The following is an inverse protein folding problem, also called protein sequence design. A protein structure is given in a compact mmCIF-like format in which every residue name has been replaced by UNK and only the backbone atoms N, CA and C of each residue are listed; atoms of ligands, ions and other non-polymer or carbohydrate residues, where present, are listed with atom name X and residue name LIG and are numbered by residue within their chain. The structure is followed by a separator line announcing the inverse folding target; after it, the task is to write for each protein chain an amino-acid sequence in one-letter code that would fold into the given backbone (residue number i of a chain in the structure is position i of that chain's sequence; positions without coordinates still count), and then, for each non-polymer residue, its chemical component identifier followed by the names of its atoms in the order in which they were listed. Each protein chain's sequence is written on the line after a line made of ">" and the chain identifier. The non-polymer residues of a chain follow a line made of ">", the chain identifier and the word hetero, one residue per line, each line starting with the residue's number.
data_IF_105311363911
#
_entry.id   IF_105311363911
#
_cell.length_a   1.000
_cell.length_b   1.000
_cell.length_c   1.000
_cell.angle_alpha   90.00
_cell.angle_beta   90.00
_cell.angle_gamma   90.00
#
_symmetry.space_group_name_H-M   'P 1'
#
loop_
_entity.id
_entity.type
_entity.pdbx_description
1 polymer ?
#
# COMPACT_ATOMS: atom_id res chain seq x y z
N UNK A 1 20.74 -15.79 -15.74
CA UNK A 1 20.57 -14.47 -16.28
C UNK A 1 18.83 -14.03 -16.21
N UNK A 2 18.02 -15.14 -16.95
CA UNK A 2 16.27 -14.86 -16.78
C UNK A 2 15.64 -14.56 -15.26
N UNK A 3 16.15 -15.39 -14.38
CA UNK A 3 15.31 -15.10 -12.92
C UNK A 3 15.01 -13.83 -12.42
N UNK A 4 16.11 -12.54 -12.47
CA UNK A 4 16.05 -11.41 -11.99
C UNK A 4 15.08 -10.81 -12.80
N UNK A 5 14.68 -11.01 -13.88
CA UNK A 5 14.19 -10.04 -14.78
C UNK A 5 12.48 -10.65 -14.53
N UNK A 6 11.84 -11.83 -14.29
CA UNK A 6 10.74 -11.97 -13.80
C UNK A 6 10.22 -11.26 -12.29
N UNK A 7 11.24 -11.77 -11.60
CA UNK A 7 11.17 -10.42 -10.05
C UNK A 7 10.59 -9.37 -10.18
N UNK A 8 10.71 -8.70 -11.18
CA UNK A 8 10.94 -7.35 -11.28
C UNK A 8 9.42 -6.71 -11.85
N UNK A 9 8.66 -7.50 -12.30
CA UNK A 9 7.01 -7.38 -12.95
C UNK A 9 7.40 -6.23 -14.24
N UNK A 10 8.33 -5.89 -14.48
CA UNK A 10 8.37 -5.34 -16.05
C UNK A 10 7.62 -5.96 -16.96
N UNK A 11 7.26 -4.88 -17.78
CA UNK A 11 6.41 -5.46 -19.00
C UNK A 11 7.70 -5.36 -19.55
N UNK A 12 7.76 -6.61 -21.25
CA UNK A 12 8.36 -6.49 -22.09
C UNK A 12 8.67 -5.37 -22.94
N UNK A 13 9.82 -4.35 -23.50
CA UNK A 13 9.54 -3.80 -24.13
C UNK A 13 10.62 -3.69 -24.99
N UNK A 14 10.45 -3.19 -26.21
CA UNK A 14 11.50 -3.31 -27.32
C UNK A 14 11.30 -1.62 -27.98
N UNK A 15 12.57 -1.76 -27.79
CA UNK A 15 13.66 -0.27 -28.44
C UNK A 15 13.98 -0.40 -29.58
N UNK A 16 12.78 0.54 -30.73
CA UNK A 16 12.89 0.67 -32.06
C UNK A 16 13.25 1.46 -32.71
N UNK A 17 14.43 2.13 -33.69
CA UNK A 17 14.87 2.96 -34.11
C UNK A 17 14.04 2.94 -36.26
N UNK A 18 13.56 3.85 -35.61
CA UNK A 18 12.43 4.31 -37.32
C UNK A 18 13.03 5.37 -37.79
N UNK A 19 13.58 4.87 -39.51
CA UNK A 19 13.90 5.94 -40.09
C UNK A 19 13.05 6.67 -40.88
N UNK A 20 13.54 8.25 -40.48
CA UNK A 20 13.08 9.49 -40.93
C UNK A 20 12.58 9.14 -42.67
N UNK A 21 11.67 9.63 -42.71
CA UNK A 21 10.78 9.23 -44.00
C UNK A 21 10.23 8.68 -45.13
N UNK A 22 9.96 7.48 -44.23
CA UNK A 22 9.20 6.54 -44.66
C UNK A 22 7.55 7.21 -44.06
N UNK A 23 6.47 6.46 -44.95
CA UNK A 23 5.20 6.81 -44.97
C UNK A 23 4.66 6.15 -43.58
N UNK A 24 3.76 6.61 -42.72
CA UNK A 24 3.51 5.98 -41.68
C UNK A 24 2.81 4.98 -41.80
N UNK A 25 2.17 4.75 -42.91
CA UNK A 25 1.40 3.36 -42.71
C UNK A 25 2.38 1.97 -42.67
N UNK A 26 3.87 2.29 -43.52
CA UNK A 26 4.76 1.53 -43.75
C UNK A 26 5.50 1.14 -42.18
N UNK A 27 5.90 2.39 -41.50
CA UNK A 27 6.07 2.26 -40.27
C UNK A 27 5.32 1.56 -38.86
N UNK A 28 4.18 1.51 -39.11
CA UNK A 28 2.99 0.79 -38.45
C UNK A 28 2.72 -0.28 -38.98
N UNK A 29 3.08 -0.70 -39.97
CA UNK A 29 2.82 -2.24 -40.70
C UNK A 29 4.16 -3.27 -39.72
N UNK A 30 5.04 -2.08 -40.03
CA UNK A 30 6.62 -3.07 -39.31
C UNK A 30 6.45 -2.98 -37.87
N UNK A 31 5.97 -2.04 -37.20
CA UNK A 31 6.06 -2.56 -35.91
C UNK A 31 4.83 -3.09 -35.63
N UNK A 32 3.83 -3.31 -35.95
CA UNK A 32 3.07 -4.29 -35.85
C UNK A 32 3.41 -5.65 -36.22
N UNK A 33 4.48 -6.02 -37.34
CA UNK A 33 4.81 -7.25 -37.10
C UNK A 33 5.82 -7.76 -36.46
N UNK A 34 6.82 -6.61 -35.78
CA UNK A 34 7.84 -6.85 -34.79
C UNK A 34 6.75 -7.24 -33.14
N UNK A 35 5.69 -6.72 -32.81
CA UNK A 35 4.97 -6.87 -31.87
C UNK A 35 4.20 -8.38 -32.05
N UNK A 36 3.94 -8.56 -33.50
CA UNK A 36 3.47 -10.20 -33.54
C UNK A 36 4.62 -11.37 -33.30
N UNK A 37 5.41 -11.10 -33.87
CA UNK A 37 6.76 -12.11 -33.96
C UNK A 37 6.95 -12.44 -32.42
N UNK A 38 7.18 -10.95 -31.75
CA UNK A 38 7.74 -11.37 -30.41
C UNK A 38 6.27 -12.28 -29.76
N UNK A 39 5.31 -11.92 -29.71
CA UNK A 39 3.69 -12.38 -28.81
C UNK A 39 4.00 -13.66 -29.54
N UNK A 40 4.45 -13.97 -30.77
CA UNK A 40 4.67 -15.78 -31.13
C UNK A 40 5.61 -16.20 -30.10
N UNK A 41 6.66 -15.93 -30.27
CA UNK A 41 7.82 -16.34 -29.66
C UNK A 41 7.89 -16.41 -28.02
N UNK A 42 7.04 -15.22 -26.96
CA UNK A 42 6.66 -15.29 -25.70
C UNK A 42 5.59 -16.42 -25.60
N UNK A 43 4.60 -16.70 -26.50
CA UNK A 43 3.46 -18.11 -26.70
C UNK A 43 4.34 -19.51 -26.24
N UNK A 44 5.47 -19.40 -27.59
CA UNK A 44 6.13 -20.82 -27.62
C UNK A 44 7.32 -21.01 -27.22
N UNK A 45 7.78 -19.86 -26.02
CA UNK A 45 9.09 -20.07 -24.90
C UNK A 45 8.06 -20.34 -23.64
N UNK A 46 6.80 -20.63 -23.77
CA UNK A 46 6.34 -20.74 -22.60
C UNK A 46 6.03 -19.44 -21.25
N UNK A 47 7.06 -18.53 -21.58
CA UNK A 47 7.11 -17.32 -20.96
C UNK A 47 5.94 -16.50 -21.22
N UNK A 48 4.88 -16.96 -20.25
CA UNK A 48 3.67 -16.19 -20.28
C UNK A 48 3.78 -14.90 -20.90
N UNK A 49 3.64 -14.49 -21.83
CA UNK A 49 3.31 -12.69 -22.12
C UNK A 49 3.05 -12.39 -20.68
N UNK A 50 3.35 -11.36 -20.03
CA UNK A 50 3.45 -10.25 -18.98
C UNK A 50 1.59 -9.91 -19.29
N UNK A 51 0.82 -10.76 -19.68
CA UNK A 51 -0.47 -10.80 -19.29
C UNK A 51 -0.31 -11.77 -17.79
N UNK A 52 0.39 -11.41 -16.94
CA UNK A 52 0.49 -11.73 -15.24
C UNK A 52 -0.55 -11.35 -14.67
N UNK A 53 -1.60 -11.70 -14.94
CA UNK A 53 -2.49 -11.78 -14.17
C UNK A 53 -1.98 -11.89 -12.64
N UNK A 54 -1.68 -10.85 -11.78
CA UNK A 54 -1.04 -10.38 -10.95
C UNK A 54 -1.66 -11.45 -9.61
N UNK A 55 -1.13 -12.53 -9.08
CA UNK A 55 -1.75 -13.06 -8.22
C UNK A 55 -3.02 -12.49 -7.12
N UNK A 56 -2.39 -10.96 -7.00
CA UNK A 56 -3.34 -10.12 -6.28
C UNK A 56 -4.17 -9.11 -7.63
N UNK A 57 -4.86 -9.30 -7.74
CA UNK A 57 -5.43 -8.10 -8.23
C UNK A 57 -5.88 -7.10 -7.52
N UNK A 58 -5.36 -5.86 -8.12
CA UNK A 58 -6.17 -4.47 -7.64
C UNK A 58 -7.62 -4.74 -7.98
N UNK A 59 -8.82 -4.09 -6.73
CA UNK A 59 -10.42 -3.72 -7.16
C UNK A 59 -10.38 -2.47 -7.55
N UNK A 60 -10.82 -3.14 -9.16
CA UNK A 60 -10.62 -2.12 -10.13
C UNK A 60 -11.84 -0.72 -9.40
N UNK A 61 -12.75 -1.30 -8.76
CA UNK A 61 -14.33 -0.71 -8.26
C UNK A 61 -13.82 0.70 -7.21
N UNK A 62 -12.21 0.63 -6.89
CA UNK A 62 -12.08 1.75 -5.27
C UNK A 62 -10.52 2.59 -6.09
N UNK A 63 -11.34 3.92 -6.44
CA UNK A 63 -10.39 4.53 -6.75
C UNK A 63 -9.82 5.27 -5.73
N UNK A 64 -8.77 3.97 -4.88
CA UNK A 64 -7.79 4.48 -3.37
C UNK A 64 -6.57 4.60 -3.63
N UNK A 65 -5.97 6.08 -3.41
CA UNK A 65 -4.71 6.68 -4.07
C UNK A 65 -4.02 6.05 -3.08
N UNK A 66 -2.88 5.20 -3.40
CA UNK A 66 -1.63 4.77 -2.80
C UNK A 66 -0.69 5.55 -1.69
N UNK A 67 -1.27 6.69 -1.67
CA UNK A 67 -0.15 7.64 -0.64
C UNK A 67 -1.30 7.67 0.26
N UNK A 68 -2.71 7.85 0.25
CA UNK A 68 -4.24 7.75 1.49
C UNK A 68 -3.62 6.21 1.95
N UNK A 69 -3.69 5.23 1.32
CA UNK A 69 -3.21 3.83 1.75
C UNK A 69 -2.14 4.08 2.82
N UNK A 70 -1.14 4.18 2.12
CA UNK A 70 0.09 4.63 3.18
C UNK A 70 -0.23 4.88 4.35
N UNK A 71 -0.63 6.10 4.18
CA UNK A 71 -1.55 7.14 5.66
C UNK A 71 -2.09 6.18 6.62
N UNK A 72 -3.15 5.71 5.79
CA UNK A 72 -3.92 4.88 7.00
C UNK A 72 -2.91 3.73 7.45
N UNK A 73 -2.03 3.08 6.73
CA UNK A 73 -1.22 1.91 7.33
C UNK A 73 -0.19 2.35 8.40
N UNK A 74 0.81 3.89 7.82
CA UNK A 74 1.49 4.25 8.86
C UNK A 74 0.69 4.84 10.35
N UNK A 75 -0.66 5.43 10.40
CA UNK A 75 -1.13 5.35 11.43
C UNK A 75 -1.82 3.96 12.48
N UNK A 76 -2.51 2.77 11.51
CA UNK A 76 -2.14 1.70 12.30
C UNK A 76 -0.96 1.42 13.28
N UNK A 77 0.16 1.07 12.38
CA UNK A 77 1.54 1.13 12.74
C UNK A 77 1.66 1.83 14.16
N UNK A 78 1.98 3.38 14.07
CA UNK A 78 2.10 4.13 15.25
C UNK A 78 0.67 3.28 16.43
N UNK A 79 -0.44 3.19 15.89
CA UNK A 79 -1.25 2.57 17.24
C UNK A 79 -1.20 1.63 17.71
N UNK A 80 -0.38 0.95 16.87
CA UNK A 80 0.01 -1.13 17.15
C UNK A 80 1.47 -0.83 18.26
N UNK A 81 2.38 0.11 17.58
CA UNK A 81 3.36 0.40 17.98
C UNK A 81 3.57 1.38 19.76
N UNK A 82 2.31 1.49 19.93
CA UNK A 82 1.72 2.45 20.62
C UNK A 82 0.61 3.07 21.72
N UNK A 83 -0.15 1.48 21.74
CA UNK A 83 -1.12 1.56 22.49
C UNK A 83 -1.90 2.65 23.27
N UNK A 84 -1.07 3.14 24.05
CA UNK A 84 -1.18 3.85 25.21
C UNK A 84 -1.91 5.67 24.61
N UNK A 85 -1.32 5.33 23.31
CA UNK A 85 -0.96 6.99 23.01
C UNK A 85 -2.39 7.25 22.65
N UNK A 86 -2.86 8.98 23.27
CA UNK A 86 -3.98 9.21 22.16
C UNK A 86 -4.24 9.24 20.87
N UNK A 87 -5.46 9.63 20.13
CA UNK A 87 -5.87 9.25 18.94
C UNK A 87 -5.14 10.60 18.58
N UNK A 88 -4.91 11.82 18.87
CA UNK A 88 -4.34 13.15 18.49
C UNK A 88 -2.59 13.00 18.42
N UNK A 89 -2.39 12.17 19.39
CA UNK A 89 -0.57 12.00 19.67
C UNK A 89 -0.24 11.12 18.19
N UNK A 90 -1.12 9.85 18.04
CA UNK A 90 -0.97 9.10 17.21
C UNK A 90 -1.14 10.15 16.07
N UNK A 91 -1.89 10.66 15.45
CA UNK A 91 -2.12 11.57 14.09
C UNK A 91 -1.13 12.53 14.04
N UNK A 92 -0.53 12.89 15.32
CA UNK A 92 0.39 13.37 15.17
C UNK A 92 1.79 12.99 14.76
N UNK A 93 2.32 12.00 15.31
CA UNK A 93 3.36 11.18 14.93
C UNK A 93 2.94 10.37 14.07
N UNK A 94 2.32 9.68 13.33
CA UNK A 94 2.12 9.60 11.61
C UNK A 94 2.23 10.64 10.88
N UNK A 95 2.27 12.07 10.98
CA UNK A 95 2.25 12.58 9.94
C UNK A 95 0.63 12.97 9.66
N UNK A 96 -0.44 12.45 9.39
CA UNK A 96 -1.59 12.22 9.36
C UNK A 96 -2.47 13.71 8.22
N UNK A 97 -1.71 15.19 8.92
CA UNK A 97 -2.63 15.84 8.41
C UNK A 97 -1.36 16.99 8.16
N UNK A 98 -1.27 17.98 7.15
CA UNK A 98 -0.03 18.91 6.94
C UNK A 98 -0.23 20.26 8.10
N UNK A 99 -1.72 20.34 7.90
CA UNK A 99 -2.13 21.79 8.27
C UNK A 99 -1.88 21.32 10.18
N UNK A 100 -1.82 20.26 11.00
CA UNK A 100 -1.65 19.53 12.57
C UNK A 100 0.08 19.30 13.12
N UNK A 101 0.97 19.73 11.66
CA UNK A 101 2.42 19.35 12.09
C UNK A 101 2.85 19.97 13.18
N UNK A 102 2.48 21.48 13.34
CA UNK A 102 3.23 22.37 14.73
C UNK A 102 2.68 21.84 15.67
N UNK A 103 1.63 20.62 15.59
CA UNK A 103 1.30 19.98 17.03
C UNK A 103 2.63 18.50 17.32
N UNK A 104 3.19 18.97 18.78
CA UNK A 104 3.91 18.08 19.63
C UNK A 104 3.33 16.88 19.99
N UNK A 105 3.53 15.70 19.39
CA UNK A 105 3.00 14.21 20.20
C UNK A 105 2.85 14.08 21.38
N UNK A 106 4.07 14.77 22.15
CA UNK A 106 5.00 14.61 22.97
C UNK A 106 4.65 15.99 23.86
N UNK A 107 4.09 16.69 23.24
CA UNK A 107 4.08 18.48 24.85
C UNK A 107 2.57 17.57 25.47
N UNK A 108 2.26 18.39 26.95
CA UNK A 108 0.88 18.57 27.66
C UNK A 108 0.29 19.51 26.54
N UNK A 109 -1.26 18.89 26.71
CA UNK A 109 -2.73 19.44 26.29
C UNK A 109 -2.48 20.86 26.61
N UNK A 110 -2.71 21.50 26.21
CA UNK A 110 -2.70 22.95 26.50
C UNK A 110 -4.24 23.84 25.80
N UNK A 111 -5.09 24.70 26.13
CA UNK A 111 -6.12 24.74 26.18
C UNK A 111 -6.38 25.67 24.29
N UNK A 112 -5.01 26.18 24.42
CA UNK A 112 -4.66 27.01 22.81
C UNK A 112 -4.54 26.25 21.93
N UNK A 113 -4.32 24.72 21.70
CA UNK A 113 -4.17 23.69 20.68
C UNK A 113 -5.75 22.82 20.79
N UNK A 114 -6.71 22.78 21.74
CA UNK A 114 -7.83 22.17 21.95
C UNK A 114 -8.29 21.68 20.57
N UNK A 115 -8.72 22.79 19.80
CA UNK A 115 -9.27 22.54 18.88
C UNK A 115 -8.29 21.86 17.50
N UNK A 116 -7.35 22.17 17.63
CA UNK A 116 -6.51 21.52 16.53
C UNK A 116 -6.61 19.77 17.22
N UNK A 117 -6.06 19.48 18.12
CA UNK A 117 -6.17 18.26 19.04
C UNK A 117 -8.07 17.18 18.34
N UNK A 118 -8.63 18.05 18.49
CA UNK A 118 -10.14 17.40 18.49
C UNK A 118 -10.06 17.01 17.25
N UNK A 119 -9.62 17.47 15.82
CA UNK A 119 -10.21 18.04 14.28
C UNK A 119 -8.86 16.46 14.10
N UNK A 120 -7.40 16.63 14.83
CA UNK A 120 -6.75 15.61 14.60
C UNK A 120 -7.05 14.50 15.10
N UNK A 121 -7.85 14.15 16.17
CA UNK A 121 -8.53 12.71 16.71
C UNK A 121 -9.20 12.35 15.88
N UNK A 122 -10.30 12.80 15.53
CA UNK A 122 -11.26 12.95 14.47
C UNK A 122 -10.66 12.38 13.15
N UNK A 123 -9.77 12.92 12.50
CA UNK A 123 -8.85 12.48 11.23
C UNK A 123 -8.02 11.10 12.08
N UNK A 124 -7.61 11.25 13.01
CA UNK A 124 -7.27 9.62 13.06
C UNK A 124 -7.53 8.30 13.50
N UNK A 125 -8.76 8.81 14.61
CA UNK A 125 -10.05 7.75 14.27
C UNK A 125 -10.34 7.21 13.13
N UNK A 126 -10.86 8.33 12.07
CA UNK A 126 -11.27 7.77 10.65
C UNK A 126 -10.08 6.95 9.79
N UNK A 127 -8.57 7.72 9.81
CA UNK A 127 -7.57 6.83 9.62
C UNK A 127 -7.26 5.40 10.00
N UNK A 128 -7.57 5.29 11.33
CA UNK A 128 -7.29 4.14 12.12
C UNK A 128 -8.69 2.72 11.23
N UNK A 129 -9.89 3.36 11.18
CA UNK A 129 -11.10 2.71 11.08
C UNK A 129 -10.95 2.15 9.67
N UNK A 130 -10.34 3.25 8.61
CA UNK A 130 -10.24 2.90 6.87
C UNK A 130 -9.01 2.06 6.94
N UNK A 131 -7.98 2.12 7.37
CA UNK A 131 -6.77 0.88 7.63
C UNK A 131 -7.19 -0.42 7.94
N UNK A 132 -7.93 -0.38 8.89
CA UNK A 132 -8.85 -1.43 9.52
C UNK A 132 -9.45 -2.25 8.61
N UNK A 133 -10.37 -1.43 7.68
CA UNK A 133 -11.17 -2.52 6.95
C UNK A 133 -10.15 -2.49 5.17
N UNK A 134 -8.83 -1.84 5.01
CA UNK A 134 -8.20 -2.03 4.05
C UNK A 134 -6.93 -3.54 4.26
N UNK A 135 -7.03 -3.73 5.66
CA UNK A 135 -6.46 -4.70 6.19
C UNK A 135 -7.52 -5.96 6.30
N UNK A 136 -8.58 -6.33 6.56
CA UNK A 136 -9.78 -7.02 6.78
C UNK A 136 -10.28 -7.11 5.03
N UNK A 137 -10.85 -6.29 3.79
CA UNK A 137 -10.87 -6.30 2.91
C UNK A 137 -9.49 -7.42 1.93
N UNK A 138 -8.77 -6.51 2.62
CA UNK A 138 -7.09 -7.45 1.83
C UNK A 138 -6.75 -9.06 2.32
N UNK A 139 -7.36 -9.18 3.33
CA UNK A 139 -6.93 -11.11 3.84
C UNK A 139 -8.44 -11.34 3.35
N UNK A 140 -9.17 -11.15 2.48
CA UNK A 140 -10.55 -11.54 1.82
C UNK A 140 -10.03 -11.59 0.27
N UNK A 141 -9.10 -11.06 -0.38
CA UNK A 141 -8.78 -10.96 -2.10
C UNK A 141 -9.53 -9.70 -2.26
N UNK A 142 -10.02 -8.54 -1.63
CA UNK A 142 -10.55 -7.29 -1.86
C UNK A 142 -9.42 -6.52 -1.74
N UNK A 143 -8.78 -5.95 -2.42
CA UNK A 143 -7.89 -4.38 -1.79
C UNK A 143 -7.53 -3.97 -3.51
N UNK A 144 -7.23 -2.24 -2.99
CA UNK A 144 -7.23 -1.67 -1.77
C UNK A 144 -9.07 -1.23 -1.66
N UNK A 145 -10.13 -1.76 -0.72
CA UNK A 145 -11.16 -1.21 -0.53
C UNK A 145 -11.31 -1.18 1.36
N UNK A 146 -11.85 -0.13 1.30
CA UNK A 146 -12.25 0.39 3.40
C UNK A 146 -13.87 0.45 3.38
N UNK A 147 -14.87 -0.77 2.38
CA UNK A 147 -15.77 -1.15 2.92
C UNK A 147 -16.02 -1.58 3.33
N UNK A 148 -17.29 -1.31 4.86
CA UNK A 148 -17.19 -2.05 5.87
C UNK A 148 -17.18 -3.28 5.90
N UNK A 149 -16.20 -4.01 6.37
CA UNK A 149 -16.65 -6.01 6.26
C UNK A 149 -17.11 -6.31 7.24
N UNK A 150 -18.43 -7.01 7.40
CA UNK A 150 -19.30 -7.50 8.41
C UNK A 150 -18.70 -8.81 9.43
N UNK A 151 -18.02 -9.06 8.42
CA UNK A 151 -17.25 -10.25 9.62
C UNK A 151 -15.86 -9.61 9.85
N UNK A 152 -15.41 -8.37 10.28
CA UNK A 152 -14.04 -7.73 10.47
C UNK A 152 -13.69 -8.05 11.88
N UNK A 153 -12.49 -9.02 12.36
CA UNK A 153 -12.69 -8.53 13.73
C UNK A 153 -12.06 -7.62 14.30
N UNK A 154 -12.33 -7.59 15.81
CA UNK A 154 -11.73 -5.77 16.32
C UNK A 154 -10.02 -6.09 16.28
N UNK A 155 -9.82 -4.84 16.36
CA UNK A 155 -7.86 -4.81 16.44
C UNK A 155 -7.82 -4.54 17.50
N UNK A 156 -6.99 -5.88 18.01
CA UNK A 156 -6.39 -5.84 19.54
C UNK A 156 -5.03 -5.33 19.32
N UNK A 157 -4.50 -4.21 19.51
CA UNK A 157 -3.58 -3.17 19.77
C UNK A 157 -2.43 -3.81 20.79
N UNK A 158 -2.88 -4.27 21.64
CA UNK A 158 -1.81 -5.06 22.96
C UNK A 158 -1.91 -6.04 22.61
N UNK A 159 -2.36 -6.79 21.84
CA UNK A 159 -1.64 -8.00 21.44
C UNK A 159 -0.60 -8.11 20.40
N UNK A 160 -1.37 -7.06 19.34
CA UNK A 160 0.01 -6.84 18.10
C UNK A 160 1.15 -6.18 18.59
N UNK A 161 0.84 -5.30 19.63
CA UNK A 161 2.16 -4.69 20.30
C UNK A 161 2.86 -5.79 20.93
N UNK A 162 2.49 -6.60 21.66
CA UNK A 162 3.09 -7.79 22.47
C UNK A 162 3.68 -8.70 21.32
N UNK A 163 2.97 -8.97 20.52
CA UNK A 163 3.65 -9.78 18.90
C UNK A 163 4.43 -9.48 18.58
N UNK A 164 4.94 -7.94 17.99
CA UNK A 164 5.71 -7.24 16.99
C UNK A 164 6.81 -6.33 17.51
N UNK A 165 6.41 -5.71 18.78
CA UNK A 165 6.47 -4.51 19.12
C UNK A 165 7.66 -4.68 20.81
N UNK A 166 6.57 -5.82 21.63
CA UNK A 166 7.00 -6.25 22.67
C UNK A 166 8.40 -6.31 22.55
N UNK A 167 9.26 -6.33 24.04
CA UNK A 167 10.35 -7.17 24.16
C UNK A 167 10.28 -8.46 23.63
N UNK A 168 11.42 -8.90 23.71
CA UNK A 168 11.61 -10.34 22.49
C UNK A 168 11.51 -11.34 24.05
N UNK A 169 10.09 -11.80 24.14
CA UNK A 169 10.33 -12.92 25.53
C UNK A 169 11.54 -13.40 25.15
N UNK A 170 12.75 -13.85 25.68
CA UNK A 170 14.35 -14.80 26.06
C UNK A 170 13.34 -15.92 26.02
N UNK A 171 12.72 -16.53 25.42
CA UNK A 171 12.44 -18.10 25.33
C UNK A 171 13.71 -18.65 25.93
N UNK A 172 13.65 -19.74 27.06
CA UNK A 172 14.12 -20.45 27.91
C UNK A 172 15.25 -20.32 28.28
N UNK A 173 15.08 -20.02 29.54
CA UNK A 173 16.13 -20.53 30.97
C UNK A 173 15.24 -21.84 31.64
N UNK A 174 15.72 -22.73 31.28
CA UNK A 174 15.12 -23.57 32.55
C UNK A 174 16.41 -24.55 33.05
N UNK A 175 16.04 -24.75 34.05
CA UNK A 175 17.46 -25.31 35.12
C UNK A 175 18.23 -26.41 34.77
#
# INVERSE_FOLDING_TARGET
>A
MNEEWLDQIQPTSIIASIPIGLPKAQIMAQVSAMIDDLTEREAESGAATMTGDAPYKLSRATKLHYVSVLRYLKCLHVKSANPKMTLWQVGATAGLSVQHRSLDPLAEPRAENEKQRTALKELTSRALSRGHMIAENAARGIFPSYAKCEHALPVDYPFIYRKRFGPIQKAWKSP
#
